data_IF_709499336096
#
_entry.id   IF_709499336096
#
_cell.length_a   1.000
_cell.length_b   1.000
_cell.length_c   1.000
_cell.angle_alpha   90.00
_cell.angle_beta   90.00
_cell.angle_gamma   90.00
#
_symmetry.space_group_name_H-M   'P 1'
#
loop_
_entity.id
_entity.type
_entity.pdbx_description
1 polymer ?
#
# COMPACT_ATOMS: atom_id res chain seq x y z
N UNK A 1 -3.17 -3.75 -21.60
CA UNK A 1 -3.46 -4.13 -20.22
C UNK A 1 -2.07 -4.72 -19.66
N UNK A 2 -2.03 -4.27 -18.16
CA UNK A 2 -0.43 -4.77 -17.66
C UNK A 2 -1.15 -6.27 -16.98
N UNK A 3 -0.23 -7.31 -17.37
CA UNK A 3 -0.01 -8.74 -17.09
C UNK A 3 0.35 -9.09 -16.01
N UNK A 4 1.18 -8.47 -15.67
CA UNK A 4 1.88 -9.10 -14.30
C UNK A 4 2.47 -7.68 -13.64
N UNK A 5 2.07 -7.70 -12.00
CA UNK A 5 2.97 -6.88 -10.97
C UNK A 5 4.02 -8.08 -10.84
N UNK A 6 5.49 -7.59 -10.48
CA UNK A 6 6.17 -7.68 -9.29
C UNK A 6 6.77 -7.29 -8.62
N UNK A 7 6.71 -7.40 -7.16
CA UNK A 7 7.18 -6.58 -6.12
C UNK A 7 8.47 -7.35 -5.56
N UNK A 8 9.48 -6.47 -5.56
CA UNK A 8 10.72 -7.01 -5.15
C UNK A 8 11.31 -5.96 -4.09
N UNK A 9 12.16 -6.26 -2.68
CA UNK A 9 12.24 -5.89 -1.97
C UNK A 9 13.94 -5.88 -1.68
N UNK A 10 14.52 -4.70 -2.78
CA UNK A 10 15.63 -4.67 -2.93
C UNK A 10 16.83 -4.37 -1.71
N UNK A 11 16.42 -4.19 -0.86
CA UNK A 11 16.48 -3.07 0.29
C UNK A 11 17.08 -4.19 1.47
N UNK A 12 16.67 -5.60 1.05
CA UNK A 12 16.48 -6.36 2.17
C UNK A 12 17.13 -7.98 1.49
N UNK A 13 17.92 -8.52 1.84
CA UNK A 13 18.42 -9.31 1.14
C UNK A 13 18.24 -10.67 1.02
N UNK A 14 17.85 -11.81 0.42
CA UNK A 14 17.28 -13.31 0.43
C UNK A 14 15.01 -12.88 0.77
N UNK A 15 14.80 -11.92 0.31
CA UNK A 15 13.29 -11.72 0.02
C UNK A 15 12.86 -12.45 -0.68
N UNK A 16 11.53 -12.85 -0.82
CA UNK A 16 10.76 -13.05 -2.04
C UNK A 16 10.42 -12.47 -2.84
N UNK A 17 10.29 -12.60 -4.06
CA UNK A 17 9.39 -11.99 -4.96
C UNK A 17 8.08 -12.16 -4.48
N UNK A 18 6.89 -11.03 -4.67
CA UNK A 18 5.81 -11.48 -4.76
C UNK A 18 5.10 -11.06 -6.29
N UNK A 19 4.45 -11.70 -7.13
CA UNK A 19 4.17 -11.46 -8.12
C UNK A 19 2.40 -11.63 -8.38
N UNK A 20 2.09 -11.02 -9.18
CA UNK A 20 0.30 -10.92 -9.44
C UNK A 20 -0.01 -11.19 -10.71
N UNK A 21 -0.28 -11.94 -11.30
CA UNK A 21 -1.12 -12.04 -12.91
C UNK A 21 -2.17 -11.52 -12.69
N UNK A 22 -2.51 -10.79 -14.00
CA UNK A 22 -3.38 -10.34 -14.04
C UNK A 22 -4.30 -10.70 -15.50
N UNK A 23 -5.42 -10.91 -15.36
CA UNK A 23 -6.23 -11.51 -16.82
C UNK A 23 -7.66 -11.10 -16.64
N UNK A 24 -8.48 -11.40 -17.85
CA UNK A 24 -9.83 -11.40 -17.73
C UNK A 24 -10.32 -9.59 -17.54
N UNK A 25 -9.08 -8.58 -18.13
CA UNK A 25 -9.73 -7.06 -18.37
C UNK A 25 -11.11 -6.96 -19.01
N UNK A 26 -12.33 -6.10 -17.99
CA UNK A 26 -13.29 -5.60 -18.54
C UNK A 26 -13.32 -3.86 -18.49
N UNK A 27 -13.13 -3.84 -19.69
CA UNK A 27 -13.10 -1.87 -19.54
C UNK A 27 -14.62 -1.26 -19.84
N UNK A 28 -15.60 -2.35 -20.14
CA UNK A 28 -17.86 -2.01 -20.62
C UNK A 28 -17.94 -2.01 -18.75
N UNK A 29 -17.32 -1.89 -17.89
CA UNK A 29 -17.51 -2.40 -16.42
C UNK A 29 -18.04 -1.02 -16.31
N UNK A 30 -18.91 -0.36 -15.70
CA UNK A 30 -19.09 0.91 -14.54
C UNK A 30 -19.63 1.08 -13.27
N UNK A 31 -18.78 1.18 -12.72
CA UNK A 31 -18.49 0.01 -10.78
C UNK A 31 -19.28 1.33 -10.41
N UNK A 32 -20.01 1.19 -9.35
CA UNK A 32 -20.87 2.56 -8.86
C UNK A 32 -19.87 2.96 -7.59
N UNK A 33 -20.11 4.30 -7.29
CA UNK A 33 -19.59 4.29 -5.94
C UNK A 33 -19.45 3.84 -4.32
N UNK A 34 -20.94 3.08 -4.39
CA UNK A 34 -21.43 1.93 -3.30
C UNK A 34 -20.00 1.22 -3.33
N UNK A 35 -19.21 0.24 -4.53
CA UNK A 35 -18.45 -0.40 -4.69
C UNK A 35 -17.30 -0.04 -4.25
N UNK A 36 -17.12 1.31 -4.34
CA UNK A 36 -15.52 1.48 -3.33
C UNK A 36 -15.77 2.23 -2.39
N UNK A 37 -17.01 2.05 -1.44
CA UNK A 37 -17.11 2.68 -0.06
C UNK A 37 -17.04 1.16 0.94
N UNK A 38 -15.73 1.61 2.04
CA UNK A 38 -15.65 0.86 2.82
C UNK A 38 -17.15 0.70 3.54
N UNK A 39 -17.29 -0.60 3.57
CA UNK A 39 -18.65 -1.28 4.43
C UNK A 39 -17.66 -2.13 5.78
N UNK A 40 -18.44 -1.51 6.50
CA UNK A 40 -17.48 -2.55 8.34
C UNK A 40 -18.26 -3.64 8.26
N UNK A 41 -17.48 -4.88 8.31
CA UNK A 41 -18.49 -5.91 8.54
C UNK A 41 -19.09 -5.88 10.25
N UNK A 42 -20.00 -6.89 10.21
CA UNK A 42 -20.61 -6.57 11.64
C UNK A 42 -19.41 -7.45 12.48
N UNK A 43 -18.84 -6.89 13.87
CA UNK A 43 -18.16 -7.22 14.80
C UNK A 43 -16.61 -6.68 14.41
N UNK A 44 -16.62 -6.06 13.19
CA UNK A 44 -15.12 -5.41 13.25
C UNK A 44 -15.13 -4.40 13.89
N UNK A 45 -14.00 -4.09 14.32
CA UNK A 45 -13.30 -2.90 15.69
C UNK A 45 -12.53 -1.82 14.53
N UNK A 46 -12.25 -0.50 14.83
CA UNK A 46 -11.60 0.08 14.36
C UNK A 46 -10.67 0.75 15.15
N UNK A 47 -9.60 0.13 14.66
CA UNK A 47 -8.09 0.42 15.57
C UNK A 47 -7.51 2.07 15.41
N UNK A 48 -7.18 2.49 16.60
CA UNK A 48 -6.40 3.44 16.29
C UNK A 48 -5.38 3.30 15.75
N UNK A 49 -4.52 4.80 15.00
CA UNK A 49 -3.65 4.51 14.65
C UNK A 49 -2.72 5.53 15.59
N UNK A 50 -1.34 4.44 15.40
CA UNK A 50 -0.28 5.46 16.37
C UNK A 50 -0.15 6.62 15.93
N UNK A 51 0.09 8.26 16.37
CA UNK A 51 0.67 9.18 16.07
C UNK A 51 2.06 9.00 15.64
N UNK A 52 2.07 9.45 14.61
CA UNK A 52 3.32 9.90 13.62
C UNK A 52 4.57 10.64 14.34
N UNK A 53 6.03 9.43 14.60
CA UNK A 53 7.08 10.19 15.32
C UNK A 53 7.14 11.55 14.94
N UNK A 54 7.66 12.57 15.83
CA UNK A 54 7.94 13.97 15.86
C UNK A 54 9.36 13.30 14.52
N UNK A 55 9.09 14.67 13.40
CA UNK A 55 10.71 14.93 12.59
C UNK A 55 11.84 15.13 13.10
N UNK A 56 12.85 13.65 13.09
CA UNK A 56 14.15 14.13 13.20
C UNK A 56 14.66 15.24 13.28
N UNK A 57 14.71 16.17 14.19
CA UNK A 57 15.73 17.65 13.96
C UNK A 57 17.12 17.48 13.36
N UNK A 58 16.92 18.29 12.33
CA UNK A 58 18.33 17.97 11.19
C UNK A 58 19.23 18.57 12.06
N UNK A 59 20.09 17.40 12.74
CA UNK A 59 21.71 17.88 13.55
C UNK A 59 22.39 18.35 12.00
N UNK A 60 22.25 20.32 12.18
CA UNK A 60 22.74 21.49 11.24
C UNK A 60 24.44 21.00 11.47
N UNK A 61 24.90 20.45 10.63
CA UNK A 61 26.50 20.56 10.54
C UNK A 61 27.09 21.29 11.33
N UNK A 62 28.06 21.51 12.23
CA UNK A 62 29.01 22.36 12.67
C UNK A 62 29.80 22.07 12.25
N UNK A 63 30.41 23.12 11.03
CA UNK A 63 31.91 22.64 10.46
C UNK A 63 32.84 24.03 11.44
N UNK A 64 33.77 23.60 12.24
CA UNK A 64 34.94 23.70 12.63
C UNK A 64 36.06 24.20 11.51
#
# INVERSE_FOLDING_TARGET
MPRRLIVTYRALPSQPNFIAEFSDWNFDTHPSEFEFTFQLPAGAEQVALKPAAPPLAAKKGSKS
#
